data_IF_815914420650
#
_entry.id   IF_815914420650
#
_cell.length_a   1.000
_cell.length_b   1.000
_cell.length_c   1.000
_cell.angle_alpha   90.00
_cell.angle_beta   90.00
_cell.angle_gamma   90.00
#
_symmetry.space_group_name_H-M   'P 1'
#
loop_
_entity.id
_entity.type
_entity.pdbx_description
1 polymer ?
#
# COMPACT_ATOMS: atom_id res chain seq x y z
N UNK A 1 -4.96 -4.32 -4.32
CA UNK A 1 -6.09 -3.89 -4.71
C UNK A 1 -6.65 -4.92 -5.68
N UNK A 2 -6.49 -5.24 -6.57
CA UNK A 2 -7.10 -6.49 -7.41
C UNK A 2 -8.10 -7.34 -6.82
N UNK A 3 -7.27 -7.82 -5.21
CA UNK A 3 -8.04 -8.76 -4.71
C UNK A 3 -9.50 -8.43 -3.60
N UNK A 4 -8.88 -6.80 -3.49
CA UNK A 4 -10.49 -6.63 -2.54
C UNK A 4 -11.47 -6.27 -3.39
N UNK A 5 -11.04 -5.85 -4.95
CA UNK A 5 -11.77 -5.42 -5.29
C UNK A 5 -12.91 -6.72 -6.17
N UNK A 6 -12.57 -7.92 -6.74
CA UNK A 6 -13.19 -9.32 -6.38
C UNK A 6 -13.71 -9.49 -5.59
N UNK A 7 -13.46 -8.77 -4.15
CA UNK A 7 -14.15 -9.28 -2.83
C UNK A 7 -15.49 -8.19 -2.54
N UNK A 8 -15.61 -7.42 -3.85
CA UNK A 8 -16.67 -5.60 -3.15
C UNK A 8 -15.96 -5.37 -2.73
N UNK A 9 -14.80 -5.34 -2.04
CA UNK A 9 -14.02 -3.93 -0.96
C UNK A 9 -13.57 -2.97 -1.72
N UNK A 10 -14.07 -1.70 -1.22
CA UNK A 10 -13.71 -0.55 -1.95
C UNK A 10 -12.17 -0.10 -1.18
N UNK A 11 -11.51 0.13 -2.09
CA UNK A 11 -10.18 0.70 -1.69
C UNK A 11 -9.75 2.11 -2.44
N UNK A 12 -9.22 3.33 -1.83
CA UNK A 12 -8.89 4.37 -2.74
C UNK A 12 -7.46 4.06 -3.68
N UNK A 13 -7.76 4.24 -4.72
CA UNK A 13 -6.96 4.42 -5.97
C UNK A 13 -6.67 5.39 -6.91
N UNK A 14 -6.02 6.04 -7.61
CA UNK A 14 -6.06 6.45 -8.68
C UNK A 14 -4.81 6.16 -9.74
N UNK A 15 -3.79 5.98 -9.56
CA UNK A 15 -3.06 6.23 -10.91
C UNK A 15 -2.34 4.29 -11.22
N UNK A 16 -2.93 3.35 -10.48
CA UNK A 16 -2.86 2.17 -10.10
C UNK A 16 -0.93 1.71 -10.84
N UNK A 17 -0.25 2.18 -10.75
CA UNK A 17 1.20 2.24 -11.12
C UNK A 17 2.01 2.65 -9.94
N UNK A 18 1.74 2.29 -8.66
CA UNK A 18 2.71 2.75 -7.96
C UNK A 18 3.55 3.97 -8.21
N UNK A 19 3.00 4.52 -8.52
CA UNK A 19 3.45 7.10 -8.62
C UNK A 19 3.07 7.71 -7.76
N UNK A 20 1.69 6.91 -7.35
CA UNK A 20 1.37 7.84 -6.02
C UNK A 20 0.89 7.55 -5.06
N UNK A 21 0.47 8.38 -4.09
CA UNK A 21 0.12 7.85 -2.70
C UNK A 21 -1.45 7.61 -1.72
N UNK A 22 -2.29 7.71 -3.18
CA UNK A 22 -3.67 7.12 -2.78
C UNK A 22 -4.00 6.23 -2.36
N UNK A 23 -2.97 5.18 -3.29
CA UNK A 23 -3.39 3.09 -2.48
C UNK A 23 -2.70 3.44 -1.64
N UNK A 24 -2.11 4.68 -0.72
CA UNK A 24 -1.56 4.35 0.42
C UNK A 24 -2.02 3.22 1.81
N UNK A 25 -1.13 2.42 2.07
CA UNK A 25 -1.31 1.73 3.71
C UNK A 25 -0.81 1.53 4.17
N UNK A 26 -0.41 0.79 5.48
CA UNK A 26 0.52 0.58 6.32
C UNK A 26 0.57 -1.17 6.89
N UNK A 27 1.44 -1.76 6.78
CA UNK A 27 1.78 -3.35 6.80
C UNK A 27 1.61 -3.40 8.63
N UNK A 28 0.64 -3.78 9.62
CA UNK A 28 0.93 -4.34 10.82
C UNK A 28 1.78 -5.62 10.90
N UNK A 29 1.18 -6.56 9.97
CA UNK A 29 1.45 -7.73 10.41
C UNK A 29 1.69 -8.58 8.92
N UNK A 30 2.47 -9.50 8.85
CA UNK A 30 2.86 -10.62 7.73
C UNK A 30 4.13 -10.00 6.83
N UNK A 31 3.98 -10.35 5.33
CA UNK A 31 5.81 -9.43 4.79
C UNK A 31 4.70 -9.77 3.26
N UNK A 32 5.28 -8.30 2.48
CA UNK A 32 4.62 -8.37 1.15
C UNK A 32 5.82 -8.17 -0.09
N UNK A 33 5.75 -8.21 -0.66
CA UNK A 33 6.71 -7.32 -1.99
C UNK A 33 6.13 -5.78 -2.25
N UNK A 34 6.53 -5.34 -2.08
CA UNK A 34 6.45 -3.38 -2.32
C UNK A 34 7.44 -3.17 -3.62
N UNK A 35 8.42 -3.54 -4.30
CA UNK A 35 9.84 -3.32 -5.31
C UNK A 35 9.15 -2.61 -6.23
N UNK A 36 7.83 -2.83 -6.87
CA UNK A 36 7.47 -2.36 -8.13
C UNK A 36 7.04 -0.61 -7.85
N UNK A 37 6.70 -0.23 -6.53
CA UNK A 37 6.44 0.82 -6.60
C UNK A 37 7.68 1.91 -6.91
N UNK A 38 7.71 3.20 -7.12
CA UNK A 38 8.28 4.34 -6.97
C UNK A 38 7.78 5.87 -6.62
N UNK A 39 7.05 5.57 -5.54
CA UNK A 39 6.93 6.86 -4.70
C UNK A 39 7.41 7.21 -3.39
N UNK A 40 7.02 5.79 -2.85
CA UNK A 40 7.71 5.79 -1.44
C UNK A 40 9.08 5.80 -1.19
N UNK A 41 9.32 6.80 -0.24
CA UNK A 41 11.13 7.01 0.06
C UNK A 41 11.45 5.50 1.04
N UNK A 42 12.80 5.57 1.37
CA UNK A 42 13.39 4.50 2.32
C UNK A 42 12.60 4.67 3.78
N UNK A 43 12.50 6.00 5.05
CA UNK A 43 12.03 5.99 5.62
C UNK A 43 10.34 5.72 5.73
N UNK A 44 9.61 5.97 4.77
CA UNK A 44 8.61 5.73 4.66
C UNK A 44 8.31 4.04 4.50
N UNK A 45 9.36 3.31 3.70
CA UNK A 45 9.36 1.89 3.65
C UNK A 45 9.70 1.20 4.98
N UNK A 46 10.78 1.48 5.81
CA UNK A 46 11.10 1.56 7.20
C UNK A 46 9.75 1.50 7.79
N UNK A 47 9.04 2.95 7.86
CA UNK A 47 7.89 3.03 8.49
C UNK A 47 6.58 1.81 8.38
N UNK A 48 7.09 0.83 7.27
CA UNK A 48 5.87 -0.49 6.47
C UNK A 48 5.05 -0.04 5.92
N UNK A 49 5.40 1.39 5.20
CA UNK A 49 4.05 2.10 4.29
C UNK A 49 4.30 1.04 2.91
N UNK A 50 3.29 0.85 1.98
CA UNK A 50 2.60 0.54 1.12
C UNK A 50 1.98 0.67 0.41
N UNK A 51 2.17 0.17 -1.19
CA UNK A 51 1.20 1.11 -2.19
C UNK A 51 0.16 -0.46 -2.51
N UNK A 52 -1.03 -0.24 -2.26
CA UNK A 52 -1.60 -1.23 -2.37
C UNK A 52 -2.34 -1.90 -3.87
N UNK A 53 -1.53 -0.69 -4.67
CA UNK A 53 -1.99 -0.81 -6.62
C UNK A 53 -0.47 -2.09 -7.43
N UNK A 54 0.88 -2.13 -6.46
CA UNK A 54 1.63 -2.60 -7.20
C UNK A 54 2.49 -4.10 -5.54
N UNK A 55 1.68 -3.95 -4.86
CA UNK A 55 1.92 -4.57 -3.57
C UNK A 55 1.71 -5.85 -3.78
N UNK A 56 2.63 -7.13 -3.68
CA UNK A 56 1.69 -8.45 -3.67
C UNK A 56 2.29 -9.18 -2.19
N UNK A 57 1.29 -9.93 -1.47
CA UNK A 57 1.59 -10.41 -0.17
C UNK A 57 2.39 -11.81 -0.47
N UNK A 58 3.45 -11.85 0.56
CA UNK A 58 3.80 -12.93 0.74
C UNK A 58 3.93 -14.28 1.70
N UNK A 59 2.71 -13.78 2.54
CA UNK A 59 2.39 -14.22 3.70
C UNK A 59 0.96 -13.92 4.24
N UNK A 60 0.00 -14.82 5.45
CA UNK A 60 -1.00 -14.11 5.61
C UNK A 60 -0.41 -12.16 6.57
N UNK A 61 -1.66 -11.48 6.11
CA UNK A 61 -1.04 -10.07 5.99
C UNK A 61 -2.23 -9.10 6.98
N UNK A 62 -1.79 -8.04 7.67
CA UNK A 62 -2.73 -7.33 8.42
C UNK A 62 -2.21 -5.81 8.10
N UNK A 63 -3.45 -5.17 6.95
CA UNK A 63 -2.97 -3.99 6.79
C UNK A 63 -3.76 -2.83 7.10
N UNK A 64 -3.55 -1.66 7.56
CA UNK A 64 -4.11 -0.05 7.86
C UNK A 64 -4.40 0.22 6.21
N UNK A 65 -5.58 0.61 5.84
CA UNK A 65 -5.69 1.26 4.67
C UNK A 65 -6.31 2.77 4.86
N UNK A 66 -6.35 3.68 3.63
CA UNK A 66 -5.95 5.06 3.89
C UNK A 66 -5.00 6.05 4.46
N UNK A 67 -3.71 5.80 4.27
CA UNK A 67 -2.89 5.89 4.85
C UNK A 67 -2.02 7.15 3.74
N UNK A 68 -2.76 7.71 3.09
CA UNK A 68 -2.67 9.00 2.32
C UNK A 68 -2.31 10.28 2.99
N UNK A 69 -3.12 10.60 4.19
CA UNK A 69 -2.87 11.80 4.96
C UNK A 69 -1.49 11.42 5.97
N UNK A 70 -1.52 10.42 6.54
CA UNK A 70 0.11 10.03 7.06
C UNK A 70 1.06 10.05 6.48
N UNK A 71 1.04 9.92 5.16
CA UNK A 71 2.13 10.38 4.18
C UNK A 71 2.71 11.48 3.98
N UNK A 72 1.42 12.12 4.09
CA UNK A 72 1.71 13.93 3.67
C UNK A 72 2.17 14.76 4.86
N UNK A 73 1.65 14.09 6.07
CA UNK A 73 2.13 14.91 7.25
C UNK A 73 3.41 14.11 7.54
N UNK A 74 3.97 13.99 7.19
CA UNK A 74 5.86 13.15 7.72
C UNK A 74 6.58 14.29 6.64
#
# INVERSE_FOLDING_TARGET
LDASERQNVELPYSCRGGSCSTCAAKLVEGEVDNDDQSYLDEEQIKKKYILLCTCYPKSDCVIETHKEDELHDM
#
